data_IF_728139222899
#
_entry.id   IF_728139222899
#
_cell.length_a   1.000
_cell.length_b   1.000
_cell.length_c   1.000
_cell.angle_alpha   90.00
_cell.angle_beta   90.00
_cell.angle_gamma   90.00
#
_symmetry.space_group_name_H-M   'P 1'
#
loop_
_entity.id
_entity.type
_entity.pdbx_description
1 polymer ?
#
# COMPACT_ATOMS: atom_id res chain seq x y z
N UNK A 1 29.98 55.07 -24.98
CA UNK A 1 30.48 53.78 -24.72
C UNK A 1 29.70 53.37 -23.06
N UNK A 2 28.93 54.65 -22.41
CA UNK A 2 28.41 53.74 -21.27
C UNK A 2 27.17 53.01 -21.26
N UNK A 3 26.12 53.33 -22.38
CA UNK A 3 24.48 53.04 -22.41
C UNK A 3 24.42 51.35 -22.71
N UNK A 4 25.47 50.69 -23.18
CA UNK A 4 25.28 49.54 -23.00
C UNK A 4 25.77 48.48 -21.94
N UNK A 5 26.21 49.04 -21.49
CA UNK A 5 27.02 48.56 -19.62
C UNK A 5 25.34 48.47 -18.90
N UNK A 6 24.95 49.14 -18.62
CA UNK A 6 23.73 49.55 -17.52
C UNK A 6 22.70 48.41 -18.25
N UNK A 7 22.38 47.94 -20.09
CA UNK A 7 21.19 47.19 -20.36
C UNK A 7 21.89 45.65 -20.16
N UNK A 8 23.20 45.36 -20.46
CA UNK A 8 24.01 43.98 -20.07
C UNK A 8 23.95 43.81 -18.32
N UNK A 9 24.28 44.73 -17.54
CA UNK A 9 24.29 44.70 -16.10
C UNK A 9 22.48 44.37 -15.53
N UNK A 10 21.76 44.77 -16.33
CA UNK A 10 20.41 44.32 -16.13
C UNK A 10 19.75 43.10 -16.59
N UNK A 11 20.34 42.70 -17.74
CA UNK A 11 20.32 41.41 -18.13
C UNK A 11 20.91 40.42 -17.49
N UNK A 12 21.91 40.92 -16.56
CA UNK A 12 22.93 39.83 -16.13
C UNK A 12 22.30 39.66 -14.50
N UNK A 13 21.84 40.50 -13.71
CA UNK A 13 21.02 40.62 -12.75
C UNK A 13 19.30 39.70 -12.85
N UNK A 14 19.02 40.04 -13.71
CA UNK A 14 17.62 39.24 -14.43
C UNK A 14 18.08 37.90 -14.41
N UNK A 15 19.30 37.13 -15.28
CA UNK A 15 19.65 35.72 -15.32
C UNK A 15 20.08 35.21 -13.79
N UNK A 16 20.95 36.21 -12.61
CA UNK A 16 21.23 35.79 -11.33
C UNK A 16 19.92 35.38 -10.57
N UNK A 17 19.07 36.69 -10.77
CA UNK A 17 17.57 36.38 -10.47
C UNK A 17 16.39 34.91 -10.26
N UNK A 18 17.10 34.48 -11.77
CA UNK A 18 16.66 33.17 -12.31
C UNK A 18 16.97 31.92 -11.57
N UNK A 19 18.27 32.53 -11.90
CA UNK A 19 19.20 30.85 -11.25
C UNK A 19 19.15 30.70 -9.72
N UNK A 20 18.94 32.01 -8.77
CA UNK A 20 18.36 31.91 -7.20
C UNK A 20 17.01 31.58 -7.33
N UNK A 21 16.61 31.10 -7.78
CA UNK A 21 15.24 30.30 -7.59
C UNK A 21 15.50 28.78 -7.80
N UNK A 22 16.80 28.13 -8.05
CA UNK A 22 17.09 26.65 -8.14
C UNK A 22 17.57 26.46 -7.51
N UNK A 23 18.41 27.00 -6.10
CA UNK A 23 18.45 26.24 -5.20
C UNK A 23 18.40 26.72 -3.60
N UNK A 24 17.21 26.47 -3.31
CA UNK A 24 17.10 26.33 -1.90
C UNK A 24 15.95 25.17 -1.29
N UNK A 25 17.03 23.81 -1.51
CA UNK A 25 16.22 22.73 -0.51
C UNK A 25 17.11 22.63 0.95
N UNK A 26 17.36 23.87 1.42
CA UNK A 26 17.75 23.96 2.70
C UNK A 26 16.77 22.58 3.56
N UNK A 27 17.15 21.60 4.70
CA UNK A 27 17.01 21.10 5.73
C UNK A 27 15.92 22.23 6.60
N UNK A 28 14.78 22.54 6.41
CA UNK A 28 14.11 23.61 7.08
C UNK A 28 13.83 22.45 8.53
N UNK A 29 13.88 22.73 9.44
CA UNK A 29 13.27 21.74 10.15
C UNK A 29 11.57 22.46 10.52
N UNK A 30 11.10 21.39 10.33
CA UNK A 30 9.23 21.97 10.39
C UNK A 30 8.91 21.40 11.85
N UNK A 31 8.84 22.59 12.32
CA UNK A 31 7.52 22.73 13.12
C UNK A 31 6.39 22.18 12.56
N UNK A 32 5.34 21.33 13.64
CA UNK A 32 4.16 21.38 13.07
C UNK A 32 3.45 22.16 12.74
N UNK A 33 2.89 22.32 11.31
CA UNK A 33 1.57 22.80 10.74
C UNK A 33 0.47 21.95 11.31
N UNK A 34 -0.37 22.46 11.36
CA UNK A 34 -1.72 21.38 11.87
C UNK A 34 -1.85 21.63 10.61
N UNK A 35 -1.44 20.58 9.22
CA UNK A 35 -2.55 20.03 8.29
C UNK A 35 -3.80 19.47 8.65
N UNK A 36 -5.01 20.30 7.38
CA UNK A 36 -6.23 19.42 7.73
C UNK A 36 -5.70 17.86 7.46
N UNK A 37 -6.88 17.16 8.43
CA UNK A 37 -6.57 15.46 7.76
C UNK A 37 -6.53 15.24 6.51
N UNK A 38 -5.51 14.19 6.17
CA UNK A 38 -5.39 13.86 4.73
C UNK A 38 -6.60 13.10 4.31
N UNK A 39 -7.12 13.11 3.06
CA UNK A 39 -8.41 13.11 2.41
C UNK A 39 -8.32 11.27 2.22
N UNK A 40 -8.87 10.72 2.04
CA UNK A 40 -9.13 9.31 1.23
C UNK A 40 -8.49 9.18 0.28
N UNK A 41 -8.11 9.59 -0.70
CA UNK A 41 -6.94 9.31 -1.72
C UNK A 41 -5.50 9.45 -0.90
N UNK A 42 -5.23 10.68 -0.70
CA UNK A 42 -3.93 11.04 -0.02
C UNK A 42 -3.51 9.80 1.58
N UNK A 43 -4.48 8.66 1.89
CA UNK A 43 -4.39 7.80 3.07
C UNK A 43 -4.50 6.86 2.34
N UNK A 44 -5.22 6.30 0.43
CA UNK A 44 -4.74 5.21 0.13
C UNK A 44 -3.43 5.17 -0.49
N UNK A 45 -2.95 6.30 -0.79
CA UNK A 45 -1.54 6.65 -1.63
C UNK A 45 -0.30 6.38 -0.76
N UNK A 46 -0.53 6.36 0.62
CA UNK A 46 0.33 6.21 1.60
C UNK A 46 0.31 4.59 1.60
N UNK A 47 -0.36 3.64 1.29
CA UNK A 47 -0.14 2.06 1.65
C UNK A 47 -0.20 1.74 0.38
N UNK A 48 0.84 0.53 0.15
CA UNK A 48 0.93 -0.39 -0.88
C UNK A 48 0.31 -1.18 -0.93
N UNK A 49 -0.75 -1.98 -1.44
CA UNK A 49 -1.24 -3.15 -1.70
C UNK A 49 -1.09 -3.69 -3.19
N UNK A 50 -0.88 -4.35 -3.17
CA UNK A 50 -0.25 -5.46 -4.33
C UNK A 50 -0.91 -7.08 -4.38
N UNK A 51 -0.93 -7.36 -5.84
CA UNK A 51 -1.35 -8.76 -5.65
C UNK A 51 -0.40 -9.46 -5.74
N UNK A 52 -0.53 -10.24 -5.19
CA UNK A 52 0.25 -11.58 -4.72
C UNK A 52 -0.09 -13.10 -4.92
N UNK A 53 1.03 -13.96 -5.23
CA UNK A 53 1.04 -15.44 -5.48
C UNK A 53 1.53 -15.59 -4.31
N UNK A 54 0.70 -16.64 -3.50
CA UNK A 54 1.16 -17.94 -2.47
C UNK A 54 2.11 -19.02 -3.64
N UNK A 55 2.93 -18.71 -3.23
CA UNK A 55 4.18 -19.84 -3.66
C UNK A 55 4.03 -21.31 -2.71
N UNK A 56 3.82 -20.76 -1.60
CA UNK A 56 4.24 -22.04 -0.32
C UNK A 56 3.69 -21.33 0.57
N UNK A 57 2.55 -22.60 1.30
CA UNK A 57 2.24 -22.28 3.18
C UNK A 57 2.74 -23.29 3.71
N UNK A 58 2.48 -22.89 4.69
CA UNK A 58 2.82 -24.35 6.04
C UNK A 58 2.53 -23.58 7.25
N UNK A 59 2.06 -24.49 8.36
CA UNK A 59 2.11 -24.31 9.85
C UNK A 59 3.85 -23.85 10.20
N UNK A 60 3.01 -22.43 10.86
CA UNK A 60 4.54 -21.93 11.69
C UNK A 60 5.03 -23.23 12.93
N UNK A 61 5.60 -23.71 13.57
CA UNK A 61 6.26 -24.64 13.54
C UNK A 61 6.42 -24.61 15.31
N UNK A 62 5.79 -23.19 16.04
CA UNK A 62 5.65 -23.04 16.86
C UNK A 62 4.50 -21.86 17.38
N UNK A 63 3.33 -22.08 16.69
CA UNK A 63 2.30 -21.29 16.62
C UNK A 63 1.18 -22.02 15.85
N UNK A 64 0.18 -22.26 17.03
CA UNK A 64 -1.20 -22.89 16.19
C UNK A 64 -2.18 -21.70 15.61
N UNK A 65 -1.63 -20.57 15.50
CA UNK A 65 -2.41 -19.47 14.98
C UNK A 65 -1.96 -19.13 13.55
N UNK A 66 -0.37 -18.95 13.30
CA UNK A 66 0.30 -18.77 11.93
C UNK A 66 0.20 -19.60 11.21
N UNK A 67 0.22 -19.74 9.71
CA UNK A 67 0.89 -19.57 8.70
C UNK A 67 2.38 -18.58 8.71
N UNK A 68 2.87 -19.14 8.05
CA UNK A 68 4.06 -18.75 7.45
C UNK A 68 3.98 -19.02 5.70
N UNK A 69 3.89 -18.34 4.94
CA UNK A 69 3.88 -18.34 3.44
C UNK A 69 5.26 -17.20 2.56
N UNK A 70 5.32 -18.42 1.61
CA UNK A 70 6.51 -17.52 0.52
C UNK A 70 5.14 -17.26 -0.81
N UNK A 71 5.13 -15.36 -0.72
CA UNK A 71 3.99 -14.94 -1.63
C UNK A 71 4.83 -14.29 -2.62
N UNK A 72 5.13 -14.29 -3.50
CA UNK A 72 5.55 -13.84 -5.05
C UNK A 72 4.64 -12.29 -5.34
N UNK A 73 4.96 -11.16 -5.06
CA UNK A 73 4.66 -9.93 -5.51
C UNK A 73 5.45 -9.22 -6.60
N UNK A 74 5.94 -9.65 -7.83
CA UNK A 74 6.44 -9.13 -8.55
C UNK A 74 8.29 -8.72 -8.47
N UNK A 75 8.52 -8.73 -7.33
CA UNK A 75 9.84 -8.44 -6.97
C UNK A 75 11.14 -8.86 -7.24
N UNK A 76 11.11 -10.15 -7.81
CA UNK A 76 12.03 -10.94 -8.57
C UNK A 76 12.34 -12.72 -7.44
N UNK A 77 12.19 -12.07 -6.21
CA UNK A 77 12.28 -13.16 -5.01
C UNK A 77 10.87 -13.41 -3.84
N UNK A 78 10.01 -14.10 -4.05
CA UNK A 78 9.22 -14.12 -2.59
C UNK A 78 9.36 -13.77 -2.01
N UNK A 79 8.82 -13.16 -1.10
CA UNK A 79 8.52 -12.52 0.40
C UNK A 79 8.22 -13.78 1.10
N UNK A 80 8.61 -13.53 2.20
CA UNK A 80 8.17 -14.24 3.85
C UNK A 80 7.39 -13.10 4.74
N UNK A 81 6.28 -14.13 4.47
CA UNK A 81 5.18 -13.34 5.43
C UNK A 81 4.42 -14.15 6.33
N UNK A 82 4.05 -13.87 7.11
CA UNK A 82 2.74 -14.85 8.02
C UNK A 82 1.56 -13.96 8.62
N UNK A 83 0.44 -15.08 8.57
CA UNK A 83 -0.64 -14.52 8.49
C UNK A 83 -1.57 -15.53 9.74
N UNK A 84 -1.98 -14.57 10.53
CA UNK A 84 -2.86 -15.37 11.18
C UNK A 84 -4.07 -15.95 11.20
N UNK A 85 -3.79 -16.58 10.11
CA UNK A 85 -5.13 -17.15 9.23
C UNK A 85 -5.47 -19.04 9.66
N UNK A 86 -4.51 -19.61 10.35
CA UNK A 86 -4.52 -20.83 10.67
C UNK A 86 -5.76 -21.21 11.27
N UNK A 87 -6.77 -20.53 12.42
CA UNK A 87 -7.68 -20.97 12.60
C UNK A 87 -9.38 -20.48 12.12
N UNK A 88 -8.78 -19.98 10.79
CA UNK A 88 -9.75 -19.44 10.19
C UNK A 88 -10.10 -20.02 8.30
N UNK A 89 -8.68 -20.21 8.31
CA UNK A 89 -8.78 -20.86 6.80
C UNK A 89 -7.78 -22.25 6.69
N UNK A 90 -8.49 -23.20 5.78
CA UNK A 90 -7.68 -24.30 6.07
C UNK A 90 -6.52 -24.28 5.08
N UNK A 91 -5.30 -25.22 4.77
CA UNK A 91 -4.63 -25.02 4.53
C UNK A 91 -4.41 -24.89 3.16
N UNK A 92 -5.24 -26.60 2.60
CA UNK A 92 -5.59 -26.37 1.44
C UNK A 92 -6.14 -25.15 0.47
N UNK A 93 -6.92 -24.58 1.08
CA UNK A 93 -7.45 -22.89 1.14
C UNK A 93 -6.20 -21.64 0.73
N UNK A 94 -4.84 -22.15 1.23
CA UNK A 94 -4.08 -21.19 0.90
C UNK A 94 -2.73 -21.09 -0.27
N UNK A 95 -3.83 -20.87 -1.20
CA UNK A 95 -3.04 -20.98 -2.76
C UNK A 95 -3.81 -20.37 -3.17
N UNK A 96 -2.85 -19.67 -4.30
CA UNK A 96 -3.51 -18.67 -5.60
C UNK A 96 -3.47 -17.01 -5.42
N UNK A 97 -4.07 -16.57 -5.87
CA UNK A 97 -4.02 -15.40 -5.87
C UNK A 97 -4.24 -14.53 -4.54
N UNK A 98 -3.88 -14.06 -3.78
CA UNK A 98 -4.23 -12.62 -2.64
C UNK A 98 -3.83 -11.31 -2.91
N UNK A 99 -4.42 -10.60 -1.68
CA UNK A 99 -3.89 -9.28 -1.64
C UNK A 99 -2.84 -8.78 -0.79
N UNK A 100 -1.89 -8.32 -0.58
CA UNK A 100 -0.62 -7.94 0.40
C UNK A 100 -0.27 -6.81 0.42
N UNK A 101 -0.03 -5.73 1.81
CA UNK A 101 0.34 -4.85 2.03
C UNK A 101 1.63 -4.86 2.08
N UNK A 102 1.95 -4.58 0.80
CA UNK A 102 4.14 -4.42 0.86
C UNK A 102 5.13 -3.50 1.55
N UNK A 103 4.57 -2.59 2.10
CA UNK A 103 5.37 -1.33 2.34
C UNK A 103 5.41 -0.95 3.90
N UNK A 104 4.80 -2.38 4.75
CA UNK A 104 5.31 -2.13 6.21
C UNK A 104 6.69 -2.97 6.08
N UNK A 105 6.75 -1.92 7.46
CA UNK A 105 8.36 -2.65 8.23
C UNK A 105 7.92 -3.84 9.06
N UNK A 106 9.16 -4.69 8.59
CA UNK A 106 9.01 -6.23 8.70
C UNK A 106 9.07 -6.06 10.06
N UNK A 107 8.67 -7.15 10.59
CA UNK A 107 8.13 -7.71 12.18
C UNK A 107 8.39 -9.31 12.47
N UNK A 108 8.52 -9.53 13.27
CA UNK A 108 8.49 -11.08 14.07
C UNK A 108 7.54 -11.23 14.34
N UNK A 109 6.66 -12.85 13.83
CA UNK A 109 5.75 -12.93 14.28
C UNK A 109 6.11 -14.03 15.17
N UNK A 110 5.96 -14.30 16.48
CA UNK A 110 6.37 -15.83 16.84
C UNK A 110 7.42 -16.13 16.63
N UNK A 111 8.60 -15.20 16.32
CA UNK A 111 9.97 -15.44 16.37
C UNK A 111 10.20 -15.40 14.15
N UNK A 112 9.01 -15.92 13.87
CA UNK A 112 8.92 -15.80 12.27
C UNK A 112 9.60 -14.04 11.95
N UNK A 113 10.24 -14.28 10.96
CA UNK A 113 10.28 -12.50 9.98
C UNK A 113 8.91 -12.43 9.35
N UNK A 114 8.13 -11.65 9.32
CA UNK A 114 6.81 -11.35 8.25
C UNK A 114 7.17 -10.04 7.89
N UNK A 115 7.67 -9.80 6.25
CA UNK A 115 7.98 -8.92 5.48
C UNK A 115 6.61 -8.63 4.69
N UNK A 116 5.15 -8.09 4.95
CA UNK A 116 4.14 -7.69 4.55
C UNK A 116 2.67 -8.19 5.31
N UNK A 117 1.92 -8.34 5.10
CA UNK A 117 0.68 -8.60 5.42
C UNK A 117 -0.14 -8.97 4.30
N UNK A 118 -1.10 -9.97 4.41
CA UNK A 118 -1.99 -10.77 3.56
C UNK A 118 -3.17 -10.22 4.36
N UNK A 119 -4.31 -9.44 3.03
CA UNK A 119 -5.74 -9.26 3.61
C UNK A 119 -6.35 -10.66 3.68
N UNK A 120 -7.60 -10.10 4.53
CA UNK A 120 -8.19 -10.83 4.67
C UNK A 120 -9.82 -9.99 4.91
N UNK A 121 -11.06 -10.75 4.59
CA UNK A 121 -12.07 -10.42 4.76
C UNK A 121 -12.92 -11.23 6.14
N UNK A 122 -13.30 -10.28 6.87
CA UNK A 122 -14.53 -10.96 8.27
C UNK A 122 -15.52 -10.80 8.24
N UNK A 123 -16.49 -11.37 8.41
CA UNK A 123 -17.64 -11.34 8.68
C UNK A 123 -18.42 -12.34 9.46
N UNK A 124 -19.11 -11.85 10.92
CA UNK A 124 -19.13 -11.97 12.10
C UNK A 124 -17.66 -13.17 12.83
N UNK A 125 -18.12 -14.87 12.88
CA UNK A 125 -17.21 -15.55 13.06
C UNK A 125 -15.87 -16.00 12.25
N UNK A 126 -16.40 -15.84 10.47
CA UNK A 126 -15.52 -16.17 9.88
C UNK A 126 -15.06 -14.92 8.76
N UNK A 127 -13.71 -16.05 8.08
CA UNK A 127 -12.51 -14.95 7.77
C UNK A 127 -12.12 -15.96 6.43
N UNK A 128 -12.42 -15.24 5.70
CA UNK A 128 -11.24 -15.67 4.40
C UNK A 128 -10.36 -14.57 3.66
N UNK A 129 -9.98 -15.39 2.58
CA UNK A 129 -8.60 -14.45 2.34
C UNK A 129 -9.40 -13.36 1.00
N UNK A 130 -8.79 -11.99 0.77
CA UNK A 130 -9.41 -11.52 0.30
C UNK A 130 -8.19 -11.83 -1.12
N UNK A 131 -9.62 -11.90 -2.34
CA UNK A 131 -8.88 -12.00 -3.50
C UNK A 131 -8.90 -11.23 -4.78
N UNK A 132 -7.90 -11.31 -5.67
CA UNK A 132 -8.51 -10.24 -6.25
C UNK A 132 -9.11 -11.54 -7.68
N UNK A 133 -9.49 -10.97 -8.71
CA UNK A 133 -9.86 -11.76 -10.12
C UNK A 133 -8.74 -12.64 -10.52
N UNK A 134 -8.92 -13.72 -10.62
CA UNK A 134 -8.33 -14.83 -11.22
C UNK A 134 -7.32 -14.58 -12.20
N UNK A 135 -7.48 -13.58 -13.20
CA UNK A 135 -6.76 -13.22 -14.37
C UNK A 135 -5.54 -11.82 -13.61
N UNK A 136 -5.70 -11.47 -12.63
CA UNK A 136 -5.01 -10.52 -12.17
C UNK A 136 -3.59 -10.84 -12.44
N UNK A 137 -2.93 -9.75 -12.41
CA UNK A 137 -1.15 -9.85 -12.69
C UNK A 137 -0.90 -9.70 -11.22
N UNK A 138 0.27 -10.91 -10.87
CA UNK A 138 0.84 -10.85 -9.75
C UNK A 138 2.30 -9.35 -9.65
N UNK A 139 1.96 -9.15 -8.62
CA UNK A 139 2.93 -7.62 -8.72
C UNK A 139 2.00 -6.88 -8.69
N UNK A 140 1.13 -6.56 -9.78
CA UNK A 140 0.15 -4.81 -9.97
C UNK A 140 -0.10 -4.41 -8.85
N UNK A 141 0.19 -2.87 -8.67
CA UNK A 141 -0.24 -2.70 -7.21
C UNK A 141 -2.24 -1.95 -7.80
N UNK A 142 -2.59 -2.03 -6.25
CA UNK A 142 -4.12 -1.64 -6.29
C UNK A 142 -4.32 -0.51 -6.35
N UNK A 143 -5.29 -0.23 -7.60
CA UNK A 143 -5.94 1.37 -7.15
C UNK A 143 -7.45 1.33 -6.35
N UNK A 144 -7.94 2.41 -6.86
CA UNK A 144 -9.04 2.79 -6.13
C UNK A 144 -9.87 3.78 -7.56
N UNK A 145 -11.07 3.28 -7.74
CA UNK A 145 -12.01 3.79 -8.88
C UNK A 145 -11.86 5.60 -8.71
N UNK A 146 -11.71 6.15 -9.51
CA UNK A 146 -11.45 7.38 -9.92
C UNK A 146 -10.41 9.09 -9.53
N UNK A 147 -9.46 7.52 -9.33
CA UNK A 147 -8.03 8.07 -8.79
C UNK A 147 -7.23 7.94 -10.10
N UNK A 148 -6.87 8.46 -10.69
CA UNK A 148 -5.62 8.25 -11.74
C UNK A 148 -4.37 7.93 -11.34
N UNK A 149 -3.88 6.56 -11.27
CA UNK A 149 -2.44 6.29 -11.12
C UNK A 149 -1.52 7.42 -10.62
N UNK A 150 -1.32 7.10 -9.24
CA UNK A 150 0.38 7.69 -9.46
C UNK A 150 1.23 6.87 -10.00
N UNK A 151 1.61 6.65 -11.13
CA UNK A 151 2.58 6.11 -11.69
C UNK A 151 3.76 5.24 -10.49
N UNK A 152 3.73 3.65 -11.29
CA UNK A 152 4.31 3.33 -11.08
C UNK A 152 5.86 3.27 -10.50
N UNK A 153 6.69 4.53 -10.51
CA UNK A 153 7.43 4.71 -10.16
C UNK A 153 8.21 5.32 -8.46
N UNK A 154 6.81 5.46 -8.15
CA UNK A 154 6.97 5.66 -6.28
C UNK A 154 6.92 4.24 -5.57
N UNK A 155 8.37 3.67 -5.42
CA UNK A 155 8.23 2.85 -4.47
C UNK A 155 8.28 3.85 -3.27
N UNK A 156 6.71 3.19 -2.34
CA UNK A 156 6.66 4.18 -1.49
C UNK A 156 7.69 3.84 -0.22
N UNK A 157 7.92 5.00 0.70
CA UNK A 157 8.79 4.20 1.35
C UNK A 157 8.44 3.56 2.69
N UNK A 158 8.94 2.66 2.92
CA UNK A 158 8.58 1.62 4.00
C UNK A 158 7.57 2.38 5.40
N UNK A 159 6.59 2.43 6.07
CA UNK A 159 5.65 3.00 6.73
C UNK A 159 6.54 3.49 7.91
N UNK A 160 6.35 4.19 8.74
CA UNK A 160 6.73 4.33 9.80
C UNK A 160 5.81 3.75 10.83
N UNK A 161 6.30 2.85 11.50
CA UNK A 161 4.97 2.76 12.50
C UNK A 161 4.62 3.25 13.78
N UNK A 162 5.60 4.21 13.56
CA UNK A 162 4.94 5.30 15.09
C UNK A 162 4.07 6.16 14.43
N UNK A 163 3.75 6.37 13.41
CA UNK A 163 3.10 7.61 12.16
C UNK A 163 1.40 6.21 12.38
N UNK A 164 1.39 5.25 12.94
CA UNK A 164 0.00 4.07 12.79
C UNK A 164 -0.96 4.58 11.37
N UNK A 165 -0.12 4.46 10.23
CA UNK A 165 -1.14 4.30 9.00
C UNK A 165 -1.37 3.53 8.43
N UNK A 166 -0.87 2.69 8.63
CA UNK A 166 -2.34 1.62 8.46
C UNK A 166 -2.92 0.98 9.71
N UNK A 167 -2.99 1.04 10.74
CA UNK A 167 -4.18 1.31 11.42
C UNK A 167 -5.26 2.13 11.56
N UNK A 168 -4.60 3.94 10.64
CA UNK A 168 -5.81 4.79 10.40
C UNK A 168 -6.27 4.22 8.89
N UNK A 169 -6.02 3.72 7.80
CA UNK A 169 -6.38 2.95 6.84
C UNK A 169 -7.32 1.77 6.90
N UNK A 170 -7.23 0.88 8.00
CA UNK A 170 -7.97 0.02 8.18
C UNK A 170 -9.55 0.30 8.23
N UNK A 171 -9.84 1.42 8.58
CA UNK A 171 -11.20 1.37 8.99
C UNK A 171 -12.68 1.96 7.59
N UNK A 172 -11.18 1.89 6.84
CA UNK A 172 -11.66 2.42 5.24
C UNK A 172 -11.56 1.56 4.59
N UNK A 173 -11.01 0.05 4.97
CA UNK A 173 -10.77 -1.26 3.88
C UNK A 173 -12.29 -1.73 4.87
N UNK A 174 -12.85 -2.26 3.37
CA UNK A 174 -14.16 -2.63 3.85
C UNK A 174 -14.82 -3.53 2.17
N UNK A 175 -15.99 -4.23 2.54
CA UNK A 175 -16.99 -4.47 1.82
C UNK A 175 -18.22 -3.94 1.63
N UNK A 176 -18.49 -3.11 0.26
CA UNK A 176 -19.75 -2.75 0.52
C UNK A 176 -20.70 -3.91 0.23
N UNK A 177 -21.98 -3.48 0.08
CA UNK A 177 -23.63 -4.06 0.12
C UNK A 177 -23.71 -5.64 -1.20
N UNK A 178 -22.43 -4.93 -2.31
CA UNK A 178 -22.78 -6.12 -3.25
C UNK A 178 -21.66 -7.28 -3.01
N UNK A 179 -21.06 -6.95 -2.55
CA UNK A 179 -19.41 -7.47 -1.88
C UNK A 179 -18.26 -6.97 -2.76
N UNK A 180 -17.89 -5.47 -3.02
CA UNK A 180 -16.94 -4.96 -3.69
C UNK A 180 -16.22 -4.53 -2.42
N UNK A 181 -14.91 -5.24 -2.64
CA UNK A 181 -13.71 -4.38 -1.75
C UNK A 181 -13.79 -2.87 -1.97
N UNK A 182 -13.30 -1.91 -0.94
CA UNK A 182 -13.27 -0.31 -1.24
C UNK A 182 -12.43 -0.01 -0.10
N UNK A 183 -12.03 0.98 -0.23
CA UNK A 183 -11.48 2.19 0.37
C UNK A 183 -12.40 3.27 0.90
N UNK A 184 -12.70 3.45 1.21
CA UNK A 184 -14.21 4.35 1.84
C UNK A 184 -14.89 4.10 1.00
N UNK A 185 -15.38 4.93 0.02
CA UNK A 185 -16.58 4.61 -1.03
C UNK A 185 -15.99 4.36 -1.85
N UNK A 186 -14.77 3.73 -2.36
CA UNK A 186 -14.45 4.19 -4.00
C UNK A 186 -13.91 2.81 -3.71
N UNK A 187 -14.15 1.70 -5.25
CA UNK A 187 -14.10 0.09 -5.23
C UNK A 187 -12.38 0.28 -5.12
N UNK A 188 -12.01 -1.17 -4.62
CA UNK A 188 -10.48 -1.60 -5.47
C UNK A 188 -10.71 -2.03 -6.32
N UNK A 189 -9.35 -2.21 -7.10
CA UNK A 189 -9.40 -2.53 -8.42
C UNK A 189 -8.12 -3.14 -9.14
N UNK A 190 -7.82 -3.69 -9.78
CA UNK A 190 -6.79 -4.42 -10.62
C UNK A 190 -6.82 -3.96 -12.05
N UNK A 191 -5.85 -4.18 -12.61
CA UNK A 191 -5.82 -3.72 -14.34
C UNK A 191 -7.26 -4.84 -15.07
N UNK A 192 -7.54 -6.16 -14.17
CA UNK A 192 -8.53 -7.07 -14.79
C UNK A 192 -9.70 -6.65 -14.32
N UNK A 193 -9.84 -5.83 -13.65
CA UNK A 193 -11.28 -5.70 -12.91
C UNK A 193 -11.29 -5.39 -11.44
N UNK A 194 -12.78 -5.31 -10.55
CA UNK A 194 -12.93 -5.17 -9.16
C UNK A 194 -12.37 -6.15 -8.48
N UNK A 195 -12.36 -5.54 -7.28
CA UNK A 195 -12.30 -6.88 -6.27
C UNK A 195 -13.30 -6.82 -5.65
N UNK A 196 -13.81 -8.67 -5.84
CA UNK A 196 -14.86 -8.72 -5.04
C UNK A 196 -15.04 -9.97 -3.91
N UNK A 197 -15.40 -9.75 -2.71
CA UNK A 197 -15.75 -10.91 -2.29
C UNK A 197 -17.28 -11.59 -1.78
N UNK A 198 -17.21 -12.56 -1.43
CA UNK A 198 -18.84 -13.08 -1.23
C UNK A 198 -19.23 -12.26 0.63
N UNK A 199 -17.98 -12.00 1.10
CA UNK A 199 -18.82 -11.23 2.35
C UNK A 199 -19.13 -9.81 2.12
N UNK A 200 -20.45 -9.41 2.52
CA UNK A 200 -20.72 -8.17 2.29
C UNK A 200 -20.91 -7.31 3.70
N UNK A 201 -21.00 -5.76 3.58
CA UNK A 201 -21.17 -4.94 4.77
C UNK A 201 -19.62 -5.65 5.75
N UNK A 202 -18.71 -6.06 5.20
CA UNK A 202 -17.92 -6.60 6.04
C UNK A 202 -16.34 -6.36 6.03
N UNK A 203 -15.53 -6.36 7.43
CA UNK A 203 -14.37 -5.22 7.52
C UNK A 203 -13.07 -6.04 6.73
N UNK A 204 -11.99 -5.46 5.56
CA UNK A 204 -10.78 -5.91 5.29
C UNK A 204 -9.84 -5.42 6.53
N UNK A 205 -9.38 -6.64 6.88
CA UNK A 205 -7.97 -6.36 7.88
C UNK A 205 -6.97 -7.04 7.05
#
# INVERSE_FOLDING_TARGET
MLRTKRLLDLLIKRLENNLAFSTNHTVSTSETKKTDPPSIDEMFLQIDIRVGRIIECWKHPESESLYCEKIDIGEGEPREIGSGLQKHVPLESMSGLVLVVANLKPRKLAGFLSNGMVLAVSQENKVDLLRPPQTAITGERIGIFGLKDPVQELILPTLNPKKKIMESCLPWLKTDSEGYACFGDKKLLTSQGPIVSPFKNSQIS
#
